data_IF_418306737980
#
_entry.id   IF_418306737980
#
_cell.length_a   1.000
_cell.length_b   1.000
_cell.length_c   1.000
_cell.angle_alpha   90.00
_cell.angle_beta   90.00
_cell.angle_gamma   90.00
#
_symmetry.space_group_name_H-M   'P 1'
#
loop_
_entity.id
_entity.type
_entity.pdbx_description
1 polymer ?
#
# COMPACT_ATOMS: atom_id res chain seq x y z
N UNK A 1 58.55 53.44 -58.29
CA UNK A 1 57.31 53.17 -58.16
C UNK A 1 57.04 51.86 -57.19
N UNK A 2 55.99 52.05 -56.24
CA UNK A 2 55.45 50.98 -55.40
C UNK A 2 54.20 51.92 -54.17
N UNK A 3 53.06 52.25 -55.33
CA UNK A 3 52.23 52.89 -54.53
C UNK A 3 50.78 51.54 -54.59
N UNK A 4 50.47 50.21 -53.78
CA UNK A 4 49.71 49.69 -54.03
C UNK A 4 50.29 48.89 -52.16
N UNK A 5 49.20 48.89 -51.60
CA UNK A 5 49.24 47.99 -50.59
C UNK A 5 48.41 49.06 -49.20
N UNK A 6 48.12 50.55 -49.00
CA UNK A 6 47.39 50.90 -48.53
C UNK A 6 46.36 50.66 -47.63
N UNK A 7 45.41 50.38 -49.40
CA UNK A 7 43.46 50.35 -49.01
C UNK A 7 43.24 48.67 -48.81
N UNK A 8 43.84 47.33 -49.03
CA UNK A 8 44.27 46.29 -48.85
C UNK A 8 43.83 45.97 -47.24
N UNK A 9 45.09 47.02 -46.31
CA UNK A 9 44.96 46.80 -45.19
C UNK A 9 44.12 47.59 -44.24
N UNK A 10 43.23 48.13 -44.82
CA UNK A 10 42.07 49.19 -44.14
C UNK A 10 40.95 48.39 -44.78
N UNK A 11 40.77 47.13 -45.70
CA UNK A 11 39.96 46.62 -46.44
C UNK A 11 39.73 45.45 -44.96
N UNK A 12 41.15 44.82 -44.86
CA UNK A 12 41.09 43.84 -43.84
C UNK A 12 40.62 44.30 -42.46
N UNK A 13 41.01 45.31 -42.03
CA UNK A 13 40.50 45.75 -40.72
C UNK A 13 39.36 46.23 -40.49
N UNK A 14 38.61 46.27 -41.43
CA UNK A 14 36.90 46.53 -41.44
C UNK A 14 36.05 45.52 -41.88
N UNK A 15 36.63 43.97 -42.05
CA UNK A 15 36.08 43.31 -41.87
C UNK A 15 36.17 42.42 -40.81
N UNK A 16 37.20 42.61 -39.96
CA UNK A 16 37.22 42.01 -38.54
C UNK A 16 36.28 42.91 -37.80
N UNK A 17 35.89 43.96 -37.61
CA UNK A 17 35.16 44.39 -36.82
C UNK A 17 33.52 44.33 -36.70
N UNK A 18 33.15 43.82 -38.43
CA UNK A 18 31.99 43.50 -38.28
C UNK A 18 31.80 41.55 -38.42
N UNK A 19 32.64 40.74 -37.61
CA UNK A 19 32.51 39.73 -36.88
C UNK A 19 32.30 39.48 -35.56
N UNK A 20 32.26 40.74 -34.61
CA UNK A 20 31.01 40.64 -33.74
C UNK A 20 30.23 40.70 -33.76
N UNK A 21 29.52 38.81 -33.80
CA UNK A 21 28.08 38.95 -33.50
C UNK A 21 28.27 39.19 -32.07
N UNK A 22 27.21 39.70 -31.54
CA UNK A 22 26.96 39.98 -30.35
C UNK A 22 26.79 38.94 -29.52
N UNK A 23 27.73 38.78 -28.76
CA UNK A 23 28.02 37.60 -27.87
C UNK A 23 26.92 37.65 -26.68
N UNK A 24 26.62 39.22 -26.05
CA UNK A 24 25.19 39.57 -25.58
C UNK A 24 23.79 38.80 -25.61
N UNK A 25 24.15 37.47 -25.10
CA UNK A 25 22.67 36.54 -24.85
C UNK A 25 21.61 37.66 -24.09
N UNK A 26 20.38 38.37 -24.28
CA UNK A 26 19.90 38.64 -23.45
C UNK A 26 18.88 37.84 -22.08
N UNK A 27 19.13 38.80 -21.27
CA UNK A 27 18.51 38.32 -19.73
C UNK A 27 17.09 37.50 -19.89
N UNK A 28 16.61 37.42 -20.79
CA UNK A 28 15.12 36.65 -21.45
C UNK A 28 15.40 35.62 -22.11
N UNK A 29 16.81 35.50 -22.79
CA UNK A 29 17.18 33.88 -23.67
C UNK A 29 17.53 33.36 -22.77
N UNK A 30 18.43 33.48 -21.29
CA UNK A 30 19.21 32.78 -20.38
C UNK A 30 18.11 32.67 -19.44
N UNK A 31 16.81 32.95 -19.51
CA UNK A 31 15.91 32.60 -18.65
C UNK A 31 15.15 31.69 -19.01
N UNK A 32 14.87 31.76 -20.71
CA UNK A 32 14.10 30.95 -21.67
C UNK A 32 15.11 29.33 -21.56
N UNK A 33 16.36 29.67 -21.71
CA UNK A 33 17.13 28.31 -21.70
C UNK A 33 17.42 27.69 -20.40
N UNK A 34 17.22 28.26 -19.65
CA UNK A 34 17.42 28.15 -17.95
C UNK A 34 16.25 27.34 -17.55
N UNK A 35 15.07 28.15 -17.81
CA UNK A 35 13.36 27.86 -18.14
C UNK A 35 12.92 25.70 -18.58
N UNK A 36 13.64 26.12 -19.75
CA UNK A 36 13.75 24.82 -20.56
C UNK A 36 14.80 23.74 -19.89
N UNK A 37 15.70 23.57 -19.29
CA UNK A 37 16.79 22.97 -18.61
C UNK A 37 16.09 22.58 -17.67
N UNK A 38 15.76 23.36 -16.36
CA UNK A 38 14.86 23.01 -15.53
C UNK A 38 13.12 22.52 -15.45
N UNK A 39 13.17 22.34 -16.81
CA UNK A 39 11.49 21.29 -17.49
C UNK A 39 11.94 19.96 -17.28
N UNK A 40 13.05 19.93 -18.31
CA UNK A 40 13.71 18.47 -18.27
C UNK A 40 14.48 17.90 -17.00
N UNK A 41 15.22 18.73 -16.42
CA UNK A 41 15.69 18.31 -15.29
C UNK A 41 14.45 17.42 -14.12
N UNK A 42 13.63 18.14 -13.75
CA UNK A 42 12.02 17.59 -13.48
C UNK A 42 11.42 16.61 -14.07
N UNK A 43 11.14 16.28 -15.20
CA UNK A 43 11.25 15.70 -15.91
C UNK A 43 11.52 14.12 -15.79
N UNK A 44 13.39 14.22 -15.65
CA UNK A 44 14.34 13.11 -15.71
C UNK A 44 14.56 12.81 -14.12
N UNK A 45 13.67 13.67 -13.42
CA UNK A 45 13.78 13.41 -11.84
C UNK A 45 12.46 12.50 -11.64
N UNK A 46 11.34 12.80 -12.29
CA UNK A 46 10.28 11.90 -11.78
C UNK A 46 10.26 10.58 -12.35
N UNK A 47 11.02 10.83 -13.84
CA UNK A 47 11.02 8.88 -14.31
C UNK A 47 12.17 8.71 -13.63
N UNK A 48 12.79 9.19 -12.65
CA UNK A 48 13.72 8.21 -12.09
C UNK A 48 13.39 7.80 -10.76
N UNK A 49 12.50 8.78 -10.12
CA UNK A 49 11.87 8.28 -9.08
C UNK A 49 10.59 7.45 -9.24
N UNK A 50 10.12 7.00 -10.17
CA UNK A 50 9.18 6.11 -11.17
C UNK A 50 9.93 4.84 -11.04
N UNK A 51 10.83 4.86 -11.55
CA UNK A 51 11.60 3.98 -11.98
C UNK A 51 12.20 3.15 -10.65
N UNK A 52 12.61 3.83 -9.61
CA UNK A 52 13.11 3.32 -8.02
C UNK A 52 11.72 2.82 -7.48
N UNK A 53 10.64 3.70 -7.63
CA UNK A 53 9.40 2.86 -7.05
C UNK A 53 8.81 1.26 -7.51
N UNK A 54 9.11 1.27 -8.98
CA UNK A 54 8.73 -0.01 -9.65
C UNK A 54 9.90 -1.16 -9.46
N UNK A 55 11.01 -0.96 -9.03
CA UNK A 55 12.02 -1.97 -8.89
C UNK A 55 12.61 -2.03 -7.04
N UNK A 56 11.07 -1.46 -6.58
CA UNK A 56 10.84 -1.84 -5.16
C UNK A 56 12.01 -1.00 -4.75
N UNK A 57 13.13 -0.13 -4.67
CA UNK A 57 13.96 0.24 -4.19
C UNK A 57 13.56 2.17 -3.20
N UNK A 58 12.62 2.02 -2.36
CA UNK A 58 11.48 2.99 -1.84
C UNK A 58 12.39 3.87 -1.03
N UNK A 59 13.29 3.11 -0.44
CA UNK A 59 13.96 4.69 0.11
C UNK A 59 14.96 5.68 -0.70
N UNK A 60 15.36 4.69 -1.71
CA UNK A 60 15.93 5.54 -2.77
C UNK A 60 15.22 6.64 -3.53
N UNK A 61 13.86 6.12 -3.71
CA UNK A 61 12.40 6.66 -4.70
C UNK A 61 12.32 8.02 -3.69
N UNK A 62 12.00 8.13 -1.88
CA UNK A 62 11.85 9.02 -1.15
C UNK A 62 13.03 9.98 -1.16
N UNK A 63 13.92 9.79 -1.28
CA UNK A 63 15.42 10.36 -1.43
C UNK A 63 15.36 11.57 -2.85
N UNK A 64 14.96 10.82 -3.88
CA UNK A 64 14.44 11.62 -5.09
C UNK A 64 13.23 12.25 -5.00
N UNK A 65 12.23 11.81 -4.96
CA UNK A 65 11.22 12.81 -4.34
C UNK A 65 10.99 13.85 -3.26
N UNK A 66 11.84 13.64 -2.60
CA UNK A 66 12.33 14.69 -1.30
C UNK A 66 13.42 15.91 -1.78
N UNK A 67 14.75 15.42 -2.86
CA UNK A 67 15.28 16.18 -3.65
C UNK A 67 13.74 17.12 -4.72
N UNK A 68 13.30 16.71 -5.04
CA UNK A 68 11.94 16.80 -6.36
C UNK A 68 11.27 18.06 -5.64
N UNK A 69 10.53 17.75 -4.17
CA UNK A 69 9.91 18.52 -3.80
C UNK A 69 10.75 19.75 -3.14
N UNK A 70 11.90 19.65 -2.78
CA UNK A 70 13.06 20.75 -2.21
C UNK A 70 13.23 22.12 -3.54
N UNK A 71 13.29 21.49 -4.67
CA UNK A 71 13.82 22.06 -6.32
C UNK A 71 12.46 22.61 -6.76
N UNK A 72 11.62 22.27 -6.50
CA UNK A 72 10.08 22.65 -7.14
C UNK A 72 9.01 22.64 -5.82
N UNK A 73 9.18 23.73 -4.70
CA UNK A 73 8.51 24.05 -3.93
C UNK A 73 6.71 24.34 -4.43
N UNK A 74 7.28 24.82 -4.81
CA UNK A 74 5.46 25.74 -5.65
C UNK A 74 5.09 25.16 -6.81
N UNK A 75 6.01 24.23 -7.48
CA UNK A 75 5.01 23.28 -8.80
C UNK A 75 3.78 22.58 -8.26
N UNK A 76 3.12 22.71 -9.47
CA UNK A 76 1.33 21.79 -9.76
C UNK A 76 2.11 20.15 -9.12
N UNK A 77 3.15 19.78 -9.25
CA UNK A 77 3.24 18.68 -9.22
C UNK A 77 3.95 17.76 -7.59
N UNK A 78 3.54 18.83 -6.86
CA UNK A 78 3.83 18.58 -5.20
C UNK A 78 2.75 18.12 -4.61
N UNK A 79 1.75 18.13 -5.54
CA UNK A 79 0.61 16.71 -4.71
C UNK A 79 0.98 15.56 -4.91
N UNK A 80 1.56 15.20 -6.32
CA UNK A 80 1.75 14.10 -6.67
C UNK A 80 3.05 13.56 -6.22
N UNK A 81 3.91 14.36 -5.48
CA UNK A 81 4.93 13.91 -4.99
C UNK A 81 4.69 14.01 -3.41
N UNK A 82 3.78 14.65 -2.66
CA UNK A 82 3.37 14.37 -1.58
C UNK A 82 2.43 12.85 -1.54
N UNK A 83 1.97 12.20 -2.66
CA UNK A 83 1.27 11.25 -3.04
C UNK A 83 2.06 9.96 -2.91
N UNK A 84 3.01 10.06 -3.57
CA UNK A 84 4.33 8.95 -4.07
C UNK A 84 5.15 8.70 -3.04
N UNK A 85 5.26 9.81 -2.19
CA UNK A 85 6.08 9.69 -0.98
C UNK A 85 5.04 8.73 -0.13
N UNK A 86 3.82 9.07 0.18
CA UNK A 86 3.29 8.29 0.90
C UNK A 86 2.99 6.56 0.41
N UNK A 87 2.92 6.31 -0.71
CA UNK A 87 2.83 5.21 -1.70
C UNK A 87 4.31 4.38 -0.86
N UNK A 88 5.51 5.46 -1.30
CA UNK A 88 6.74 4.57 -0.88
C UNK A 88 6.77 3.89 1.16
N UNK A 89 5.66 5.05 1.26
CA UNK A 89 5.67 4.33 3.47
C UNK A 89 4.64 3.65 3.57
N UNK A 90 4.23 3.61 2.50
CA UNK A 90 2.94 2.01 2.63
C UNK A 90 3.57 1.12 2.25
N UNK A 91 4.50 0.96 1.09
CA UNK A 91 5.07 -0.28 0.79
C UNK A 91 6.34 -0.58 1.45
N UNK A 92 6.82 0.30 2.47
CA UNK A 92 7.27 -0.19 3.50
C UNK A 92 7.39 -0.29 5.11
N UNK A 93 5.16 -1.02 4.65
CA UNK A 93 4.32 -0.98 5.78
C UNK A 93 5.08 0.41 7.03
N UNK A 94 4.89 1.04 6.60
CA UNK A 94 4.87 2.63 7.70
C UNK A 94 4.17 3.50 7.66
N UNK A 95 2.75 2.78 8.11
CA UNK A 95 0.92 3.63 7.87
C UNK A 95 1.13 4.78 8.62
N UNK A 96 1.91 4.80 9.63
CA UNK A 96 1.83 6.27 10.19
C UNK A 96 2.21 7.97 9.28
N UNK A 97 3.07 7.16 8.38
CA UNK A 97 4.05 8.18 7.48
C UNK A 97 3.17 8.42 6.35
N UNK A 98 2.99 7.00 6.00
CA UNK A 98 2.01 7.26 4.41
C UNK A 98 0.78 7.88 5.42
N UNK A 99 -0.51 7.67 6.12
CA UNK A 99 -0.97 8.51 6.54
C UNK A 99 -1.16 10.11 6.55
N UNK A 100 0.09 10.29 6.96
CA UNK A 100 0.39 11.96 7.36
C UNK A 100 0.74 12.79 5.80
N UNK A 101 1.53 11.42 5.01
CA UNK A 101 1.57 12.32 3.61
C UNK A 101 0.35 12.13 2.44
N UNK A 102 -0.17 11.26 2.69
CA UNK A 102 -1.68 11.48 2.12
C UNK A 102 -2.39 12.65 2.62
N UNK A 103 -2.78 12.48 3.60
CA UNK A 103 -3.06 13.95 4.24
C UNK A 103 -2.59 15.18 3.74
N UNK A 104 -1.42 15.13 3.55
CA UNK A 104 -0.80 16.44 2.48
C UNK A 104 -1.12 16.49 1.15
N UNK A 105 -0.92 15.31 0.57
CA UNK A 105 -1.53 15.70 -1.14
C UNK A 105 -3.21 15.79 -0.96
N UNK A 106 -3.76 15.04 -0.15
CA UNK A 106 -5.44 15.69 -0.37
C UNK A 106 -5.24 17.24 0.34
N UNK A 107 -4.45 17.76 1.15
CA UNK A 107 -4.52 19.30 1.36
C UNK A 107 -4.25 20.39 0.95
N UNK A 108 -3.66 20.04 -0.24
CA UNK A 108 -3.03 20.76 -1.53
C UNK A 108 -4.16 20.57 -2.67
N UNK A 109 -5.27 19.62 -2.95
CA UNK A 109 -5.76 19.45 -4.25
C UNK A 109 -7.21 19.41 -3.76
N UNK A 110 -7.77 19.91 -4.83
CA UNK A 110 -9.24 20.25 -4.89
C UNK A 110 -10.05 18.68 -4.36
N UNK A 111 -11.20 18.69 -3.51
CA UNK A 111 -11.91 17.28 -3.58
C UNK A 111 -12.22 16.24 -4.81
N UNK A 112 -12.35 17.17 -6.22
CA UNK A 112 -12.56 16.54 -7.33
C UNK A 112 -11.62 16.13 -8.06
N UNK A 113 -10.16 16.49 -7.85
CA UNK A 113 -9.15 16.20 -7.95
C UNK A 113 -8.82 14.59 -8.58
N UNK A 114 -8.33 13.86 -9.42
CA UNK A 114 -7.65 12.23 -9.35
C UNK A 114 -6.68 12.56 -8.13
N UNK A 115 -5.98 13.12 -8.24
CA UNK A 115 -4.55 13.19 -6.88
C UNK A 115 -5.53 12.86 -5.56
N UNK A 116 -6.58 13.84 -5.10
CA UNK A 116 -7.16 14.33 -3.85
C UNK A 116 -7.92 12.48 -3.71
N UNK A 117 -8.47 11.97 -4.66
CA UNK A 117 -9.71 10.68 -4.71
C UNK A 117 -8.61 9.64 -4.44
N UNK A 118 -7.40 9.04 -5.67
CA UNK A 118 -6.16 8.33 -5.18
C UNK A 118 -5.69 8.41 -4.21
N UNK A 119 -5.34 9.64 -3.32
CA UNK A 119 -5.01 9.85 -1.94
C UNK A 119 -5.61 9.36 -0.50
N UNK A 120 -7.21 9.66 -1.09
CA UNK A 120 -8.06 9.01 -0.40
C UNK A 120 -8.41 8.08 0.01
N UNK A 121 -8.29 7.26 -0.94
CA UNK A 121 -8.55 5.64 -1.28
C UNK A 121 -8.39 5.12 -0.67
N UNK A 122 -6.32 5.11 -0.86
CA UNK A 122 -5.19 5.01 -0.08
C UNK A 122 -5.13 4.54 1.08
N UNK A 123 -5.42 6.32 1.78
CA UNK A 123 -5.69 6.31 3.04
C UNK A 123 -6.61 5.65 4.12
N UNK A 124 -7.83 5.74 3.30
CA UNK A 124 -8.80 4.61 3.98
C UNK A 124 -8.89 2.63 3.93
N UNK A 125 -7.93 2.76 2.75
CA UNK A 125 -7.27 1.41 3.17
C UNK A 125 -6.49 0.78 3.89
N UNK A 126 -5.31 2.29 4.28
CA UNK A 126 -4.27 2.20 5.31
C UNK A 126 -5.25 1.68 7.01
N UNK A 127 -6.40 2.68 7.02
CA UNK A 127 -7.24 2.32 8.15
C UNK A 127 -7.78 1.15 8.23
N UNK A 128 -8.37 0.51 6.95
CA UNK A 128 -9.05 -0.87 7.07
C UNK A 128 -7.74 -1.85 7.53
N UNK A 129 -6.80 -1.87 6.89
CA UNK A 129 -5.01 -2.36 7.63
C UNK A 129 -4.78 -2.44 8.79
N UNK A 130 -4.87 -1.05 9.35
CA UNK A 130 -4.33 -1.21 10.67
C UNK A 130 -5.27 -1.30 11.81
N UNK A 131 -6.60 -2.10 11.40
CA UNK A 131 -7.51 -2.16 12.11
C UNK A 131 -8.21 -1.04 12.90
N UNK A 132 -8.97 0.14 12.39
CA UNK A 132 -9.28 1.40 12.64
C UNK A 132 -10.68 1.51 11.47
N UNK A 133 -11.23 0.11 11.45
CA UNK A 133 -12.79 -0.21 10.78
C UNK A 133 -13.53 1.37 10.78
N UNK A 134 -13.81 2.28 12.17
CA UNK A 134 -14.70 3.10 12.72
C UNK A 134 -14.33 4.70 11.98
N UNK A 135 -13.12 4.71 11.45
CA UNK A 135 -12.90 6.04 10.53
C UNK A 135 -13.03 5.67 9.24
N UNK A 136 -13.22 4.91 9.12
CA UNK A 136 -13.63 4.19 7.71
C UNK A 136 -15.01 4.34 7.30
N UNK A 137 -15.75 4.06 8.42
CA UNK A 137 -17.38 3.88 7.80
C UNK A 137 -17.31 5.41 8.38
N UNK A 138 -16.64 6.30 9.46
CA UNK A 138 -16.93 7.67 9.67
C UNK A 138 -16.87 8.41 8.27
N UNK A 139 -15.93 8.50 7.40
CA UNK A 139 -15.45 9.00 6.29
C UNK A 139 -16.00 8.70 4.90
N UNK A 140 -16.98 7.93 5.32
CA UNK A 140 -17.57 7.67 4.52
C UNK A 140 -19.03 7.81 4.35
N UNK A 141 -19.60 8.06 5.74
CA UNK A 141 -20.69 8.56 6.01
C UNK A 141 -21.62 9.80 5.40
N UNK A 142 -22.63 9.73 4.24
CA UNK A 142 -23.07 10.36 3.31
C UNK A 142 -22.53 10.41 1.69
N UNK A 143 -21.15 9.66 1.98
CA UNK A 143 -20.84 9.26 0.83
C UNK A 143 -20.97 9.40 -1.18
N UNK A 144 -21.74 9.71 -1.29
CA UNK A 144 -21.89 9.36 -3.05
C UNK A 144 -20.96 8.83 -4.08
N UNK A 145 -19.86 8.53 -3.03
CA UNK A 145 -18.41 7.92 -4.12
C UNK A 145 -18.93 6.31 -3.78
N UNK A 146 -18.70 5.53 -4.77
CA UNK A 146 -18.80 4.13 -4.60
C UNK A 146 -17.56 3.26 -4.33
N UNK A 147 -16.17 3.97 -3.82
CA UNK A 147 -14.89 3.22 -3.38
C UNK A 147 -15.29 3.43 -2.13
N UNK A 148 -15.67 4.95 -1.52
CA UNK A 148 -16.01 4.78 -0.47
C UNK A 148 -17.30 4.04 0.32
N UNK A 149 -17.89 4.00 -0.13
CA UNK A 149 -19.11 2.85 0.16
C UNK A 149 -18.67 1.13 0.39
N UNK A 150 -17.81 1.18 -0.80
CA UNK A 150 -17.57 0.16 -0.85
C UNK A 150 -16.83 -0.29 0.57
N UNK A 151 -15.59 0.85 0.54
CA UNK A 151 -14.55 0.65 1.75
C UNK A 151 -15.43 0.80 3.09
N UNK A 152 -16.36 0.92 3.31
CA UNK A 152 -17.59 0.87 4.40
C UNK A 152 -18.01 -0.24 4.33
N UNK A 153 -18.16 -0.74 3.43
CA UNK A 153 -18.61 -2.35 3.04
C UNK A 153 -17.48 -3.42 3.98
N UNK A 154 -16.08 -2.94 3.54
CA UNK A 154 -15.43 -4.18 4.02
C UNK A 154 -15.15 -3.79 5.37
N UNK A 155 -14.89 -2.45 5.94
CA UNK A 155 -15.09 -2.11 7.45
C UNK A 155 -15.91 -2.94 8.11
N UNK A 156 -17.48 -2.58 7.66
CA UNK A 156 -18.60 -3.54 8.12
C UNK A 156 -18.60 -5.20 8.15
N UNK A 157 -17.46 -5.51 7.59
CA UNK A 157 -17.45 -7.42 6.63
C UNK A 157 -15.77 -7.44 8.36
N UNK A 158 -15.08 -6.70 8.68
CA UNK A 158 -14.05 -6.38 9.29
C UNK A 158 -14.98 -6.54 10.93
N UNK A 159 -16.01 -6.13 11.14
CA UNK A 159 -16.46 -5.53 12.49
C UNK A 159 -17.56 -6.84 12.81
N UNK A 160 -17.76 -7.89 11.66
CA UNK A 160 -18.77 -8.70 11.34
C UNK A 160 -20.41 -7.94 11.60
N UNK A 161 -20.29 -6.98 11.10
CA UNK A 161 -22.18 -6.67 10.72
C UNK A 161 -22.26 -6.92 9.61
N UNK A 162 -22.35 -7.82 9.28
CA UNK A 162 -22.79 -8.57 8.25
C UNK A 162 -23.76 -8.21 7.01
N UNK A 163 -24.94 -7.32 7.72
CA UNK A 163 -26.18 -6.64 7.39
C UNK A 163 -25.56 -5.60 6.54
N UNK A 164 -24.90 -4.81 7.49
CA UNK A 164 -24.27 -3.39 7.47
C UNK A 164 -23.56 -3.36 5.96
N UNK A 165 -22.44 -4.22 6.20
CA UNK A 165 -21.62 -4.64 5.24
C UNK A 165 -22.57 -4.88 3.92
N UNK A 166 -23.49 -5.76 3.64
CA UNK A 166 -24.13 -6.18 2.48
C UNK A 166 -25.17 -5.08 1.58
N UNK A 167 -25.52 -3.93 2.79
CA UNK A 167 -26.29 -2.88 2.78
C UNK A 167 -25.28 -1.38 1.86
N UNK A 168 -24.15 -2.19 2.06
CA UNK A 168 -23.33 -1.10 2.06
C UNK A 168 -22.75 -1.66 0.14
N UNK A 169 -22.49 -2.73 0.28
CA UNK A 169 -21.96 -3.37 -0.92
C UNK A 169 -23.25 -3.25 -1.77
N UNK A 170 -24.51 -3.56 -1.31
CA UNK A 170 -26.05 -3.40 -2.88
C UNK A 170 -25.56 -1.84 -3.50
N UNK A 171 -25.44 -0.61 -2.56
CA UNK A 171 -25.95 0.23 -2.42
C UNK A 171 -23.93 0.78 -3.53
N UNK A 172 -23.11 0.27 -3.38
CA UNK A 172 -22.08 0.72 -3.90
C UNK A 172 -22.13 -0.18 -5.66
N UNK A 173 -22.30 -1.15 -5.61
CA UNK A 173 -23.14 -2.36 -6.90
C UNK A 173 -23.82 -0.89 -7.70
N UNK A 174 -24.77 -0.68 -7.00
CA UNK A 174 -25.90 -0.05 -7.89
C UNK A 174 -25.03 1.63 -8.84
N UNK A 175 -24.17 2.01 -7.56
CA UNK A 175 -23.20 2.79 -8.58
C UNK A 175 -22.67 2.74 -9.10
N UNK A 176 -21.38 1.75 -9.08
CA UNK A 176 -20.75 1.01 -10.09
C UNK A 176 -21.25 0.47 -11.29
N UNK A 177 -21.54 1.48 -12.36
CA UNK A 177 -21.64 0.79 -13.41
C UNK A 177 -20.94 0.27 -14.47
N UNK A 178 -20.05 -0.66 -14.01
CA UNK A 178 -19.20 -1.40 -14.89
C UNK A 178 -19.23 -2.96 -14.30
N UNK A 179 -19.15 -3.60 -15.55
CA UNK A 179 -19.53 -5.17 -15.08
C UNK A 179 -18.11 -5.52 -14.51
N UNK A 180 -17.18 -5.43 -14.36
CA UNK A 180 -15.51 -5.57 -13.77
C UNK A 180 -15.96 -5.32 -12.27
N UNK A 181 -16.57 -4.47 -11.52
CA UNK A 181 -16.75 -4.16 -10.17
C UNK A 181 -18.04 -5.36 -9.31
N UNK A 182 -18.79 -5.59 -10.79
CA UNK A 182 -20.43 -6.30 -10.37
C UNK A 182 -19.21 -7.96 -9.91
N UNK A 183 -18.21 -8.11 -10.50
CA UNK A 183 -17.52 -9.57 -10.77
C UNK A 183 -16.97 -9.48 -9.57
N UNK A 184 -15.90 -8.56 -9.05
CA UNK A 184 -15.70 -7.78 -7.63
C UNK A 184 -16.44 -8.51 -6.34
N UNK A 185 -17.34 -7.99 -6.26
CA UNK A 185 -18.74 -7.56 -5.48
C UNK A 185 -19.49 -8.94 -5.13
N UNK A 186 -19.32 -9.16 -5.81
CA UNK A 186 -20.56 -10.41 -6.23
C UNK A 186 -20.24 -11.99 -5.43
N UNK A 187 -18.62 -12.33 -5.11
CA UNK A 187 -18.36 -13.22 -4.33
C UNK A 187 -18.31 -12.77 -2.61
N UNK A 188 -18.25 -11.61 -2.54
CA UNK A 188 -18.67 -10.73 -1.79
C UNK A 188 -19.82 -11.26 -0.65
N UNK A 189 -21.02 -11.85 -1.24
CA UNK A 189 -22.67 -11.43 -1.37
C UNK A 189 -22.32 -13.44 -1.40
N UNK A 190 -21.56 -13.89 -1.61
CA UNK A 190 -21.74 -15.80 -1.21
C UNK A 190 -21.02 -15.74 0.06
N UNK A 191 -20.08 -14.87 0.75
CA UNK A 191 -19.06 -14.91 2.14
C UNK A 191 -20.52 -14.71 2.74
N UNK A 192 -20.80 -13.55 2.55
CA UNK A 192 -21.75 -13.15 3.80
C UNK A 192 -23.06 -14.07 3.98
N UNK A 193 -23.49 -14.47 3.36
CA UNK A 193 -24.21 -15.78 3.07
C UNK A 193 -23.94 -16.39 3.37
N UNK A 194 -23.04 -17.39 3.16
CA UNK A 194 -22.35 -18.27 4.23
C UNK A 194 -21.97 -18.42 5.58
N UNK A 195 -21.89 -17.67 5.72
CA UNK A 195 -21.51 -16.68 7.25
C UNK A 195 -22.98 -16.87 7.53
N UNK A 196 -23.98 -16.59 7.44
CA UNK A 196 -25.35 -16.44 8.16
C UNK A 196 -25.86 -17.83 7.93
N UNK A 197 -25.56 -18.49 7.40
CA UNK A 197 -25.80 -20.09 7.50
C UNK A 197 -25.37 -20.90 8.06
N UNK A 198 -23.78 -20.22 8.73
CA UNK A 198 -22.86 -20.86 10.16
C UNK A 198 -23.49 -21.19 11.09
N UNK A 199 -23.21 -21.86 11.71
CA UNK A 199 -23.95 -22.42 13.61
C UNK A 199 -22.89 -21.86 14.17
N UNK A 200 -23.83 -20.21 14.93
CA UNK A 200 -23.33 -20.48 16.04
C UNK A 200 -22.87 -20.65 17.27
N UNK A 201 -21.37 -20.78 17.04
CA UNK A 201 -20.84 -21.77 18.57
C UNK A 201 -20.89 -20.80 19.63
N UNK A 202 -21.22 -20.49 20.78
CA UNK A 202 -20.83 -19.60 21.62
C UNK A 202 -19.04 -20.05 21.75
N UNK A 203 -18.31 -19.18 21.42
CA UNK A 203 -16.64 -19.08 22.04
C UNK A 203 -16.33 -20.25 23.07
N UNK A 204 -16.88 -19.84 24.09
CA UNK A 204 -16.52 -20.55 25.47
C UNK A 204 -17.14 -21.81 25.60
N UNK A 205 -17.98 -22.55 24.88
CA UNK A 205 -18.33 -23.58 25.00
C UNK A 205 -17.57 -24.45 23.99
N UNK A 206 -16.85 -23.50 23.18
CA UNK A 206 -15.74 -24.09 22.23
C UNK A 206 -14.59 -24.20 22.37
N UNK A 207 -14.06 -23.26 23.32
CA UNK A 207 -12.95 -23.36 24.27
C UNK A 207 -12.98 -24.56 25.26
N UNK A 208 -14.12 -24.63 26.20
CA UNK A 208 -14.19 -25.68 26.97
C UNK A 208 -14.13 -26.96 26.14
N UNK A 209 -14.81 -27.33 25.34
CA UNK A 209 -14.52 -28.47 25.01
C UNK A 209 -13.27 -29.18 24.23
N UNK A 210 -12.74 -28.15 23.53
CA UNK A 210 -11.19 -28.36 23.22
C UNK A 210 -10.46 -28.51 23.94
N UNK A 211 -10.83 -27.62 25.43
CA UNK A 211 -10.08 -28.03 26.78
C UNK A 211 -10.60 -29.65 27.04
N UNK A 212 -11.76 -29.72 27.56
CA UNK A 212 -11.86 -31.33 27.83
C UNK A 212 -11.59 -32.39 26.97
N UNK A 213 -11.65 -32.27 25.78
CA UNK A 213 -11.03 -33.76 24.45
C UNK A 213 -10.44 -32.98 23.81
N UNK A 214 -9.15 -32.91 23.77
CA UNK A 214 -8.28 -33.18 22.04
C UNK A 214 -9.00 -33.00 21.00
N UNK A 215 -8.95 -31.80 20.48
CA UNK A 215 -9.95 -31.83 18.95
C UNK A 215 -11.31 -31.31 19.28
N UNK A 216 -11.88 -31.58 20.61
CA UNK A 216 -12.98 -31.37 20.65
C UNK A 216 -13.74 -30.38 20.12
N UNK A 217 -13.08 -28.74 20.45
CA UNK A 217 -13.70 -27.53 19.74
C UNK A 217 -13.59 -28.13 18.05
N UNK A 218 -12.24 -28.39 17.61
CA UNK A 218 -13.00 -28.50 15.87
C UNK A 218 -13.67 -29.48 15.46
N UNK A 219 -14.17 -30.48 16.62
CA UNK A 219 -15.14 -31.11 15.84
C UNK A 219 -16.64 -30.30 16.23
N UNK A 220 -16.59 -29.31 17.29
CA UNK A 220 -17.91 -28.37 17.09
C UNK A 220 -17.63 -27.18 15.83
N UNK A 221 -16.85 -26.73 15.48
CA UNK A 221 -16.96 -25.89 14.44
C UNK A 221 -16.32 -26.81 12.99
N UNK A 222 -17.32 -28.40 13.07
CA UNK A 222 -17.22 -28.57 12.02
C UNK A 222 -15.81 -29.12 10.91
N UNK A 223 -14.99 -29.23 11.57
CA UNK A 223 -13.81 -29.40 10.95
C UNK A 223 -13.18 -30.59 11.49
N UNK A 224 -13.83 -31.78 11.06
CA UNK A 224 -13.81 -33.13 12.12
C UNK A 224 -11.91 -33.52 11.71
N UNK A 225 -11.32 -33.49 10.48
CA UNK A 225 -10.37 -33.77 10.09
C UNK A 225 -9.25 -32.83 10.75
N UNK A 226 -9.21 -31.91 10.90
CA UNK A 226 -8.57 -31.03 12.59
C UNK A 226 -8.57 -31.59 13.88
N UNK A 227 -9.30 -31.94 14.09
CA UNK A 227 -10.11 -32.26 15.38
C UNK A 227 -9.76 -34.05 15.56
N UNK A 228 -9.64 -34.87 14.17
CA UNK A 228 -9.10 -36.53 14.58
C UNK A 228 -7.37 -35.80 14.45
N UNK A 229 -6.86 -35.18 14.09
CA UNK A 229 -5.89 -35.20 14.21
C UNK A 229 -5.43 -34.85 15.54
N UNK A 230 -5.30 -33.76 15.99
CA UNK A 230 -5.34 -33.19 17.36
C UNK A 230 -5.65 -34.30 18.55
N UNK A 231 -6.58 -35.39 18.29
CA UNK A 231 -6.89 -36.56 19.35
C UNK A 231 -5.99 -37.51 19.18
N UNK A 232 -5.86 -37.49 17.81
CA UNK A 232 -4.53 -39.16 17.56
C UNK A 232 -3.06 -38.76 17.84
N UNK A 233 -3.00 -37.45 17.35
CA UNK A 233 -1.39 -37.15 18.14
C UNK A 233 -1.61 -37.05 19.85
N UNK A 234 -2.55 -36.67 20.77
CA UNK A 234 -2.74 -36.90 21.67
C UNK A 234 -2.69 -37.75 22.34
N UNK A 235 -3.25 -39.12 21.58
CA UNK A 235 -3.62 -40.06 22.38
C UNK A 235 -2.56 -41.06 22.21
N UNK A 236 -1.31 -40.76 20.57
CA UNK A 236 -0.15 -41.55 20.79
C UNK A 236 1.21 -40.77 21.68
N UNK A 237 0.63 -39.52 22.45
CA UNK A 237 1.72 -39.31 23.04
C UNK A 237 1.33 -39.84 24.31
N UNK A 238 0.07 -39.97 25.07
CA UNK A 238 -0.40 -40.85 26.26
C UNK A 238 0.40 -42.23 26.12
N UNK A 239 0.20 -43.32 25.06
CA UNK A 239 0.98 -44.23 24.95
C UNK A 239 2.18 -44.22 24.22
N UNK A 240 3.36 -43.66 24.21
CA UNK A 240 4.33 -43.33 24.23
C UNK A 240 4.52 -42.76 25.65
N UNK A 241 4.28 -42.16 26.58
CA UNK A 241 4.61 -41.80 27.57
C UNK A 241 3.85 -43.20 28.43
N UNK A 242 3.25 -43.50 28.44
CA UNK A 242 2.84 -44.82 29.18
C UNK A 242 3.42 -46.07 28.75
N UNK A 243 4.38 -46.12 27.62
CA UNK A 243 5.25 -47.23 27.13
C UNK A 243 6.64 -46.84 27.91
N UNK A 244 7.08 -45.53 27.87
CA UNK A 244 8.39 -45.41 28.19
C UNK A 244 8.22 -45.52 29.56
N UNK A 245 7.32 -45.27 30.68
CA UNK A 245 6.94 -45.36 32.08
C UNK A 245 6.89 -46.95 32.24
N UNK A 246 6.01 -48.04 31.67
CA UNK A 246 6.01 -48.95 31.94
C UNK A 246 7.52 -49.68 31.75
N UNK A 247 8.76 -49.21 30.64
CA UNK A 247 9.73 -49.83 30.26
C UNK A 247 10.80 -49.42 31.69
N UNK A 248 10.64 -48.38 31.92
CA UNK A 248 11.29 -47.80 32.83
C UNK A 248 11.15 -47.88 34.33
N UNK A 249 10.11 -48.64 35.04
CA UNK A 249 9.77 -49.42 36.03
C UNK A 249 10.11 -50.88 35.50
N UNK A 250 10.58 -51.70 34.68
CA UNK A 250 10.82 -52.56 33.82
C UNK A 250 12.49 -53.40 34.20
N UNK A 251 13.09 -51.63 34.07
CA UNK A 251 14.46 -51.37 33.93
C UNK A 251 15.27 -51.57 35.59
N UNK A 252 14.43 -50.66 36.71
CA UNK A 252 14.95 -50.84 37.83
C UNK A 252 14.91 -52.13 38.51
N UNK A 253 13.87 -52.42 38.00
CA UNK A 253 14.01 -54.28 38.44
C UNK A 253 14.81 -55.32 38.58
N UNK A 254 16.03 -54.57 37.59
CA UNK A 254 16.93 -55.55 36.97
C UNK A 254 18.16 -55.55 37.53
N UNK A 255 18.84 -54.45 38.29
CA UNK A 255 20.22 -53.91 39.07
C UNK A 255 20.05 -54.23 40.40
N UNK A 256 19.22 -54.88 40.97
CA UNK A 256 19.39 -55.15 42.43
C UNK A 256 19.56 -56.44 43.10
N UNK A 257 20.26 -57.48 42.35
CA UNK A 257 20.40 -58.56 42.49
C UNK A 257 21.90 -59.02 41.99
N UNK A 258 22.61 -58.27 42.35
CA UNK A 258 24.09 -58.58 41.73
C UNK A 258 24.77 -57.89 43.24
N UNK A 259 25.36 -58.74 44.38
CA UNK A 259 25.90 -58.23 45.75
C UNK A 259 25.92 -60.16 45.85
#
# INVERSE_FOLDING_TARGET
>A
MRKKNKHTLLALFFSITFSQENIYRSVDDIKKEWSGYTSYQKEEMVSFSEFLFKEGHYERCLLSLFELSYKFPNDPIVSNIQYHIARCYEEMENYALAQRYYKKAMHIEPSNSFVYKAANYRFNHIFLLSGNQEEVIESAEGSEDPYLIAFKGYAHLQNQQWEEARTSFILAQSIFNHQHYNNLITPIFKIIEDVGSLPMHNKYFVFFSGSIIPGGGQFLLNEPSGGQGVFVSVAMMLLINSWVDSNSLLGEGRFSDSE
#
